data_IF_555390476166
#
_entry.id   IF_555390476166
#
_cell.length_a   1.000
_cell.length_b   1.000
_cell.length_c   1.000
_cell.angle_alpha   90.00
_cell.angle_beta   90.00
_cell.angle_gamma   90.00
#
_symmetry.space_group_name_H-M   'P 1'
#
loop_
_entity.id
_entity.type
_entity.pdbx_description
1 polymer ?
#
# COMPACT_ATOMS: atom_id res chain seq x y z
N UNK A 1 -33.52 9.95 7.46
CA UNK A 1 -34.49 10.72 6.39
C UNK A 1 -35.71 10.15 5.90
N UNK A 2 -36.75 9.54 6.47
CA UNK A 2 -37.89 8.77 5.63
C UNK A 2 -37.75 9.08 4.17
N UNK A 3 -37.53 8.47 3.23
CA UNK A 3 -37.76 8.97 1.66
C UNK A 3 -39.25 9.06 1.27
N UNK A 4 -39.93 9.48 1.12
CA UNK A 4 -41.36 9.38 0.41
C UNK A 4 -41.53 8.37 -1.02
N UNK A 5 -42.00 7.58 -1.39
CA UNK A 5 -42.28 7.00 -2.75
C UNK A 5 -42.39 8.19 -3.72
N UNK A 6 -41.77 8.24 -4.61
CA UNK A 6 -42.42 9.41 -6.03
C UNK A 6 -43.55 8.60 -6.50
N UNK A 7 -44.95 9.27 -6.09
CA UNK A 7 -45.69 8.95 -7.14
C UNK A 7 -45.85 8.55 -8.61
N UNK A 8 -46.50 7.47 -8.97
CA UNK A 8 -46.80 7.47 -10.86
C UNK A 8 -47.44 8.21 -11.31
N UNK A 9 -47.51 9.15 -12.13
CA UNK A 9 -48.26 10.22 -12.77
C UNK A 9 -49.14 9.03 -13.54
N UNK A 10 -50.14 8.87 -13.38
CA UNK A 10 -51.24 8.08 -14.11
C UNK A 10 -51.06 6.49 -14.15
N UNK A 11 -51.59 5.69 -12.79
CA UNK A 11 -51.59 4.55 -12.77
C UNK A 11 -52.30 3.63 -13.06
N UNK A 12 -53.68 4.54 -13.58
CA UNK A 12 -55.56 3.90 -13.69
C UNK A 12 -55.59 2.63 -14.63
N UNK A 13 -54.09 2.62 -15.82
CA UNK A 13 -54.41 1.38 -16.94
C UNK A 13 -53.78 0.22 -16.32
N UNK A 14 -52.86 0.00 -15.10
CA UNK A 14 -51.89 -1.09 -14.98
C UNK A 14 -52.27 -1.35 -13.86
N UNK A 15 -52.04 -2.81 -13.39
CA UNK A 15 -52.67 -3.75 -12.23
C UNK A 15 -50.88 -4.58 -11.91
N UNK A 16 -50.64 -4.53 -10.72
CA UNK A 16 -49.58 -5.59 -10.55
C UNK A 16 -49.95 -6.63 -10.39
N UNK A 17 -50.18 -7.82 -11.56
CA UNK A 17 -50.77 -9.05 -11.19
C UNK A 17 -49.66 -9.77 -10.98
N UNK A 18 -47.73 -9.50 -10.55
CA UNK A 18 -47.20 -10.69 -10.72
C UNK A 18 -46.82 -10.27 -9.31
N UNK A 19 -46.71 -12.23 -8.45
CA UNK A 19 -46.23 -12.53 -7.30
C UNK A 19 -45.13 -13.12 -7.22
N UNK A 20 -44.38 -12.60 -8.45
CA UNK A 20 -43.14 -13.48 -8.95
C UNK A 20 -41.86 -11.76 -9.46
N UNK A 21 -40.62 -12.05 -8.71
CA UNK A 21 -39.40 -11.10 -8.96
C UNK A 21 -38.92 -11.54 -10.11
N UNK A 22 -39.13 -10.82 -11.17
CA UNK A 22 -38.64 -11.31 -12.64
C UNK A 22 -36.99 -11.76 -12.78
N UNK A 23 -36.37 -12.49 -13.32
CA UNK A 23 -35.06 -12.46 -13.43
C UNK A 23 -34.37 -11.35 -14.31
N UNK A 24 -32.99 -10.78 -13.07
CA UNK A 24 -32.74 -9.89 -13.91
C UNK A 24 -32.41 -9.17 -15.46
N UNK A 25 -31.31 -10.93 -15.70
CA UNK A 25 -30.83 -10.86 -16.55
C UNK A 25 -31.73 -11.23 -18.15
N UNK A 26 -33.11 -11.39 -17.96
CA UNK A 26 -34.12 -12.01 -18.93
C UNK A 26 -35.74 -11.83 -18.81
N UNK A 27 -35.81 -10.61 -18.64
CA UNK A 27 -37.13 -9.74 -18.78
C UNK A 27 -37.60 -9.26 -19.62
N UNK A 28 -38.85 -8.89 -19.92
CA UNK A 28 -39.42 -7.55 -20.78
C UNK A 28 -39.73 -6.44 -19.32
N UNK A 29 -39.44 -5.34 -19.03
CA UNK A 29 -39.63 -4.68 -18.36
C UNK A 29 -41.20 -4.60 -18.35
N UNK A 30 -42.02 -4.00 -17.15
CA UNK A 30 -42.93 -4.09 -17.16
C UNK A 30 -43.43 -2.36 -17.40
N UNK A 31 -44.46 -2.08 -18.09
CA UNK A 31 -45.05 -0.72 -18.39
C UNK A 31 -44.34 0.33 -17.30
N UNK A 32 -45.07 0.16 -16.23
CA UNK A 32 -44.61 1.14 -15.07
C UNK A 32 -43.26 1.39 -14.85
N UNK A 33 -42.64 -0.10 -14.78
CA UNK A 33 -41.17 0.57 -14.61
C UNK A 33 -40.30 1.28 -15.81
N UNK A 34 -40.83 1.49 -17.21
CA UNK A 34 -40.64 2.17 -18.25
C UNK A 34 -40.96 3.29 -17.77
N UNK A 35 -42.19 3.82 -17.60
CA UNK A 35 -42.51 5.20 -17.25
C UNK A 35 -41.72 5.64 -15.80
N UNK A 36 -41.76 4.99 -14.72
CA UNK A 36 -40.95 5.27 -13.71
C UNK A 36 -39.31 5.47 -14.26
N UNK A 37 -39.00 4.92 -14.85
CA UNK A 37 -37.68 4.87 -15.09
C UNK A 37 -37.38 6.25 -16.72
N UNK A 38 -38.62 6.70 -17.13
CA UNK A 38 -38.49 7.87 -18.48
C UNK A 38 -38.48 9.45 -17.01
N UNK A 39 -39.60 9.22 -15.92
CA UNK A 39 -39.34 10.04 -14.87
C UNK A 39 -38.14 10.68 -14.23
N UNK A 40 -37.79 9.23 -13.63
CA UNK A 40 -36.25 9.25 -13.02
C UNK A 40 -35.17 9.49 -14.35
N UNK A 41 -34.89 9.60 -15.22
CA UNK A 41 -33.84 10.18 -16.47
C UNK A 41 -34.27 11.48 -16.43
N UNK A 42 -35.52 12.24 -16.68
CA UNK A 42 -35.58 13.29 -17.02
C UNK A 42 -35.65 14.33 -15.71
N UNK A 43 -35.62 13.83 -14.68
CA UNK A 43 -34.97 14.18 -13.15
C UNK A 43 -33.39 14.44 -13.17
N UNK A 44 -32.59 13.31 -13.75
CA UNK A 44 -31.27 13.42 -14.21
C UNK A 44 -30.70 14.57 -14.35
N UNK A 45 -31.28 14.11 -16.40
CA UNK A 45 -31.07 15.23 -16.85
C UNK A 45 -31.13 16.90 -16.34
N UNK A 46 -32.31 16.95 -15.73
CA UNK A 46 -32.71 18.37 -15.30
C UNK A 46 -31.35 18.73 -14.40
N UNK A 47 -30.99 17.63 -13.57
CA UNK A 47 -30.03 18.18 -12.29
C UNK A 47 -28.75 18.24 -12.48
N UNK A 48 -28.57 17.26 -14.09
CA UNK A 48 -26.80 17.35 -14.56
C UNK A 48 -26.87 18.55 -15.02
N UNK A 49 -27.68 19.04 -15.21
CA UNK A 49 -27.43 20.74 -16.00
C UNK A 49 -26.20 22.11 -14.95
N UNK A 50 -26.76 21.58 -13.54
CA UNK A 50 -26.42 22.25 -12.72
C UNK A 50 -25.05 21.49 -11.69
N UNK A 51 -24.90 19.92 -12.53
CA UNK A 51 -24.04 19.34 -11.41
C UNK A 51 -23.17 18.69 -12.47
N UNK A 52 -21.55 19.09 -12.54
CA UNK A 52 -20.62 18.14 -13.56
C UNK A 52 -20.41 17.28 -13.38
N UNK A 53 -20.50 16.32 -11.90
CA UNK A 53 -19.91 15.13 -11.03
C UNK A 53 -21.15 14.13 -12.04
N UNK A 54 -22.22 14.72 -11.51
CA UNK A 54 -23.72 13.69 -11.85
C UNK A 54 -23.44 13.85 -13.84
N UNK A 55 -23.69 14.68 -14.27
CA UNK A 55 -23.14 15.08 -15.94
C UNK A 55 -22.31 13.81 -16.22
N UNK A 56 -20.84 13.94 -15.69
CA UNK A 56 -20.20 12.87 -16.25
C UNK A 56 -20.18 11.65 -16.16
N UNK A 57 -20.55 10.99 -14.92
CA UNK A 57 -21.18 9.61 -14.48
C UNK A 57 -22.11 8.98 -15.18
N UNK A 58 -23.35 10.36 -15.64
CA UNK A 58 -24.23 9.64 -16.49
C UNK A 58 -23.51 9.20 -17.89
N UNK A 59 -22.52 10.05 -18.38
CA UNK A 59 -22.03 9.83 -19.43
C UNK A 59 -21.20 8.44 -19.81
N UNK A 60 -20.50 8.71 -18.59
CA UNK A 60 -19.82 6.83 -18.22
C UNK A 60 -20.80 5.57 -18.62
N UNK A 61 -22.07 5.56 -18.47
CA UNK A 61 -23.16 4.38 -18.56
C UNK A 61 -23.32 4.22 -16.71
N UNK A 62 -23.45 5.23 -15.92
CA UNK A 62 -24.22 4.98 -14.68
C UNK A 62 -25.43 3.96 -14.67
N UNK A 63 -25.28 2.99 -13.93
CA UNK A 63 -26.62 1.88 -13.81
C UNK A 63 -27.97 2.34 -12.69
N UNK A 64 -28.59 2.47 -13.13
CA UNK A 64 -30.10 3.07 -12.69
C UNK A 64 -30.96 2.25 -12.34
N UNK A 65 -31.82 2.05 -11.31
CA UNK A 65 -32.53 1.45 -10.63
C UNK A 65 -34.05 1.88 -10.36
N UNK A 66 -35.46 1.30 -10.87
CA UNK A 66 -36.26 1.55 -10.04
C UNK A 66 -37.22 0.39 -9.97
N UNK A 67 -37.67 0.60 -8.94
CA UNK A 67 -38.62 -0.74 -7.97
C UNK A 67 -40.12 0.60 -7.64
N UNK A 68 -40.79 -0.54 -8.04
CA UNK A 68 -42.23 0.13 -8.23
C UNK A 68 -42.61 -0.80 -6.68
N UNK A 69 -43.63 0.10 -5.99
CA UNK A 69 -43.72 0.00 -5.01
C UNK A 69 -45.45 0.30 -4.67
N UNK A 70 -46.35 -0.40 -4.07
CA UNK A 70 -47.72 -0.61 -3.33
C UNK A 70 -47.92 -0.38 -1.99
N UNK A 71 -48.39 0.96 -2.08
CA UNK A 71 -49.07 0.90 -0.59
C UNK A 71 -50.05 0.26 0.43
N UNK A 72 -50.34 0.19 1.64
CA UNK A 72 -51.50 0.30 1.92
C UNK A 72 -53.16 -0.05 1.12
N UNK A 73 -52.92 1.53 1.24
CA UNK A 73 -54.26 2.02 0.24
C UNK A 73 -54.43 1.91 -0.97
N UNK A 74 -53.25 0.57 -2.07
CA UNK A 74 -52.90 0.41 -3.16
C UNK A 74 -52.81 1.43 -4.19
N UNK A 75 -51.91 2.56 -3.52
CA UNK A 75 -51.47 3.99 -4.19
C UNK A 75 -50.65 3.47 -4.90
N UNK A 76 -50.47 3.40 -6.34
CA UNK A 76 -48.85 2.84 -7.00
C UNK A 76 -47.12 4.21 -6.74
N UNK A 77 -46.39 3.98 -6.38
CA UNK A 77 -45.40 4.75 -6.36
C UNK A 77 -43.79 4.15 -6.88
N UNK A 78 -42.85 4.78 -7.17
CA UNK A 78 -41.42 3.80 -7.26
C UNK A 78 -40.57 4.81 -5.85
N UNK A 79 -39.30 3.93 -6.52
CA UNK A 79 -38.42 3.93 -5.55
C UNK A 79 -36.79 4.43 -6.28
N UNK A 80 -36.27 4.99 -6.36
CA UNK A 80 -35.16 4.79 -7.29
C UNK A 80 -33.44 4.62 -6.43
N UNK A 81 -33.01 4.42 -7.17
CA UNK A 81 -31.26 3.62 -6.88
C UNK A 81 -30.30 4.06 -8.26
N UNK A 82 -28.96 4.11 -7.78
CA UNK A 82 -28.25 4.20 -8.42
C UNK A 82 -27.00 3.74 -7.91
N UNK A 83 -25.91 3.03 -8.91
CA UNK A 83 -24.82 1.98 -8.53
C UNK A 83 -23.81 2.84 -7.91
N UNK A 84 -23.54 2.21 -6.91
CA UNK A 84 -21.67 3.04 -6.50
C UNK A 84 -21.98 5.00 -5.82
N UNK A 85 -21.22 5.41 -6.46
CA UNK A 85 -21.20 6.81 -5.99
C UNK A 85 -21.04 7.51 -7.41
N UNK A 86 -21.79 9.21 -7.04
CA UNK A 86 -22.05 10.12 -8.38
C UNK A 86 -20.99 11.01 -7.75
N UNK A 87 -19.54 10.95 -8.56
CA UNK A 87 -18.58 11.74 -7.69
C UNK A 87 -17.94 11.02 -6.48
N UNK A 88 -17.95 11.75 -5.12
CA UNK A 88 -17.82 11.50 -3.83
C UNK A 88 -18.69 11.88 -3.18
N UNK A 89 -20.36 11.47 -3.25
CA UNK A 89 -21.15 11.07 -3.03
C UNK A 89 -21.84 9.57 -3.24
N UNK A 90 -22.65 9.51 -1.92
CA UNK A 90 -23.22 8.33 -2.04
C UNK A 90 -24.72 8.18 -2.08
N UNK A 91 -25.31 9.47 -1.86
CA UNK A 91 -26.77 10.04 -2.18
C UNK A 91 -26.80 11.05 -3.02
N UNK A 92 -28.15 11.00 -3.86
CA UNK A 92 -29.11 12.01 -4.59
C UNK A 92 -30.11 12.11 -4.22
N UNK A 93 -30.48 13.63 -4.25
CA UNK A 93 -32.20 13.48 -3.75
C UNK A 93 -33.03 13.31 -4.40
N UNK A 94 -34.00 12.55 -3.79
CA UNK A 94 -35.06 11.56 -4.36
C UNK A 94 -34.56 10.15 -5.13
N UNK A 95 -33.60 9.19 -4.63
CA UNK A 95 -33.04 8.44 -4.52
C UNK A 95 -32.80 7.36 -2.86
N UNK A 96 -33.27 6.42 -2.87
CA UNK A 96 -32.84 5.71 -1.60
C UNK A 96 -31.59 5.59 -1.28
N UNK A 97 -31.33 5.76 0.15
CA UNK A 97 -29.89 6.50 0.82
C UNK A 97 -28.99 5.01 0.45
N UNK A 98 -27.68 4.71 0.48
CA UNK A 98 -27.27 3.76 0.92
C UNK A 98 -27.15 3.18 2.52
N UNK A 99 -27.53 1.92 2.14
CA UNK A 99 -27.29 1.12 3.28
C UNK A 99 -26.23 1.27 4.37
N UNK A 100 -24.73 1.81 3.81
CA UNK A 100 -23.65 1.83 4.59
C UNK A 100 -23.23 3.41 3.73
N UNK A 101 -22.66 4.20 4.41
CA UNK A 101 -21.99 5.34 3.89
C UNK A 101 -20.71 4.67 4.26
N UNK A 102 -20.11 4.48 3.07
CA UNK A 102 -18.16 4.57 3.43
C UNK A 102 -17.54 5.85 3.02
N UNK A 103 -18.02 6.80 2.70
CA UNK A 103 -17.61 7.67 1.56
C UNK A 103 -17.61 9.38 3.19
N UNK A 104 -18.10 8.82 4.07
CA UNK A 104 -18.55 10.23 5.38
C UNK A 104 -16.82 10.21 5.70
N UNK A 105 -16.09 11.69 5.62
CA UNK A 105 -14.83 11.68 6.02
C UNK A 105 -14.45 11.91 6.96
N UNK A 106 -15.22 11.32 8.54
CA UNK A 106 -15.19 11.54 9.12
C UNK A 106 -15.28 10.21 10.06
N UNK A 107 -16.14 9.15 8.66
CA UNK A 107 -16.64 7.68 8.55
C UNK A 107 -15.29 6.88 8.94
N UNK A 108 -14.78 5.92 9.82
CA UNK A 108 -14.16 4.84 9.91
C UNK A 108 -13.23 4.78 8.62
N UNK A 109 -14.07 4.73 7.35
CA UNK A 109 -13.37 3.97 6.37
C UNK A 109 -12.18 5.00 5.73
N UNK A 110 -13.27 6.07 5.86
CA UNK A 110 -12.07 7.42 5.23
C UNK A 110 -10.84 7.78 6.08
N UNK A 111 -10.93 7.42 7.16
CA UNK A 111 -9.67 8.18 8.39
C UNK A 111 -8.61 6.70 7.81
N UNK A 112 -9.37 5.21 7.96
CA UNK A 112 -7.97 4.02 7.64
C UNK A 112 -7.66 4.49 6.26
N UNK A 113 -8.17 4.70 4.98
CA UNK A 113 -7.73 5.04 3.62
C UNK A 113 -6.64 6.11 4.34
N UNK A 114 -6.87 7.44 4.92
CA UNK A 114 -5.49 8.36 5.29
C UNK A 114 -4.61 8.05 5.71
N UNK A 115 -4.60 7.10 6.65
CA UNK A 115 -3.80 6.42 7.53
C UNK A 115 -2.68 5.73 7.09
N UNK A 116 -3.54 4.61 6.24
CA UNK A 116 -2.84 3.75 5.08
C UNK A 116 -2.03 4.95 4.06
N UNK A 117 -2.64 5.53 3.48
CA UNK A 117 -2.13 6.20 2.43
C UNK A 117 -1.02 7.27 3.10
N UNK A 118 -0.88 7.90 4.14
CA UNK A 118 0.17 8.51 4.97
C UNK A 118 0.97 7.47 5.33
N UNK A 119 1.23 6.36 5.64
CA UNK A 119 1.91 5.20 5.84
C UNK A 119 2.82 4.81 4.69
N UNK A 120 1.97 4.99 3.61
CA UNK A 120 3.08 4.51 2.10
C UNK A 120 3.53 5.71 2.02
N UNK A 121 3.17 6.92 2.27
CA UNK A 121 3.94 8.42 1.93
C UNK A 121 5.25 8.33 2.55
N UNK A 122 5.19 8.18 4.11
CA UNK A 122 6.25 7.79 4.69
C UNK A 122 6.93 6.61 4.15
N UNK A 123 7.22 5.76 3.95
CA UNK A 123 7.78 4.42 3.54
C UNK A 123 8.12 4.98 2.11
N UNK A 124 7.95 5.57 1.18
CA UNK A 124 8.22 6.63 0.61
C UNK A 124 9.66 7.54 0.00
N UNK A 125 8.98 8.37 1.38
CA UNK A 125 9.78 9.05 1.75
C UNK A 125 11.10 8.46 2.16
N UNK A 126 11.15 7.93 3.33
CA UNK A 126 12.32 7.13 3.68
C UNK A 126 13.10 6.39 2.55
N UNK A 127 12.66 5.27 1.65
CA UNK A 127 13.02 4.47 1.10
C UNK A 127 13.89 5.82 -0.74
N UNK A 128 13.52 7.21 -0.77
CA UNK A 128 13.80 7.63 -1.78
C UNK A 128 14.76 8.89 -0.97
N UNK A 129 14.71 8.73 0.27
CA UNK A 129 15.54 9.52 0.75
C UNK A 129 17.28 9.51 0.50
N UNK A 130 17.78 10.72 0.39
CA UNK A 130 19.49 10.44 -0.27
C UNK A 130 20.23 9.81 1.28
N UNK A 131 19.42 10.50 2.31
CA UNK A 131 20.22 9.76 2.99
C UNK A 131 19.92 7.56 3.26
N UNK A 132 19.20 7.54 3.31
CA UNK A 132 19.06 6.02 3.30
C UNK A 132 19.67 5.53 1.69
N UNK A 133 19.37 6.16 0.61
CA UNK A 133 20.49 6.02 -0.44
C UNK A 133 22.34 5.78 -0.02
N UNK A 134 22.56 6.34 0.47
CA UNK A 134 24.36 6.86 0.99
C UNK A 134 24.73 5.93 2.13
N UNK A 135 23.74 5.56 2.95
CA UNK A 135 23.60 4.85 4.26
C UNK A 135 24.32 3.39 3.19
N UNK A 136 23.29 2.72 2.46
CA UNK A 136 23.17 2.08 1.80
C UNK A 136 24.72 1.46 0.73
N UNK A 137 24.99 2.52 -0.14
CA UNK A 137 26.44 2.34 -0.54
C UNK A 137 27.40 2.36 0.07
N UNK A 138 27.58 3.22 1.32
CA UNK A 138 28.10 3.52 2.14
C UNK A 138 28.81 2.66 2.75
N UNK A 139 27.40 1.58 3.20
CA UNK A 139 28.11 0.31 4.10
C UNK A 139 28.96 -0.90 2.81
N UNK A 140 27.88 -0.71 1.51
CA UNK A 140 28.46 -1.77 0.67
C UNK A 140 30.05 -1.92 0.38
N UNK A 141 30.15 -0.03 0.30
CA UNK A 141 31.57 0.38 -0.01
C UNK A 141 32.65 0.05 1.33
N UNK A 142 32.12 0.16 2.09
CA UNK A 142 33.03 -0.27 3.97
C UNK A 142 33.54 -1.40 3.49
N UNK A 143 32.23 -2.51 3.52
CA UNK A 143 32.42 -3.76 3.16
C UNK A 143 33.29 -4.34 2.41
N UNK A 144 33.23 -3.74 1.38
CA UNK A 144 34.12 -4.46 0.39
C UNK A 144 35.49 -3.89 0.41
N UNK A 145 35.96 -2.19 0.79
CA UNK A 145 36.71 -2.28 1.26
C UNK A 145 38.13 -2.78 2.22
N UNK A 146 37.24 -3.03 3.46
CA UNK A 146 37.66 -4.24 4.54
C UNK A 146 38.06 -5.09 4.16
N UNK A 147 37.08 -5.86 3.44
CA UNK A 147 37.48 -6.79 2.93
C UNK A 147 39.10 -7.44 1.89
N UNK A 148 38.74 -6.19 1.22
CA UNK A 148 39.90 -5.89 0.63
C UNK A 148 41.12 -5.85 0.94
N UNK A 149 41.32 -4.82 1.88
CA UNK A 149 42.56 -4.62 3.12
C UNK A 149 42.93 -5.45 3.99
N UNK A 150 42.06 -6.80 4.53
CA UNK A 150 42.02 -7.61 4.94
C UNK A 150 42.70 -8.80 4.59
N UNK A 151 42.19 -9.17 3.34
CA UNK A 151 43.09 -9.91 2.17
C UNK A 151 44.30 -9.60 1.31
N UNK A 152 44.44 -8.39 1.31
CA UNK A 152 45.78 -7.87 1.06
C UNK A 152 47.17 -7.97 2.05
N UNK A 153 46.60 -7.78 3.20
CA UNK A 153 46.85 -7.93 4.09
C UNK A 153 47.58 -9.69 4.84
N UNK A 154 46.72 -10.49 4.50
CA UNK A 154 46.91 -11.99 4.61
C UNK A 154 47.90 -12.30 3.84
N UNK A 155 47.52 -11.57 2.38
CA UNK A 155 48.70 -12.01 1.08
C UNK A 155 49.90 -11.50 1.39
N UNK A 156 50.29 -10.46 2.23
CA UNK A 156 51.77 -9.67 3.32
C UNK A 156 52.29 -10.98 3.86
N UNK A 157 51.02 -11.09 4.89
CA UNK A 157 51.83 -12.09 5.87
C UNK A 157 52.14 -13.41 5.22
N UNK A 158 51.19 -13.74 4.31
CA UNK A 158 52.00 -15.16 3.40
C UNK A 158 53.27 -14.72 2.89
N UNK A 159 53.47 -13.75 2.02
CA UNK A 159 54.76 -13.38 1.82
C UNK A 159 55.69 -13.00 2.39
N UNK A 160 55.86 -12.71 3.78
CA UNK A 160 56.30 -12.68 4.93
C UNK A 160 56.70 -14.03 5.91
N UNK A 161 56.25 -14.97 5.26
CA UNK A 161 56.02 -16.50 6.02
C UNK A 161 57.21 -16.82 5.25
N UNK A 162 56.90 -17.20 3.56
CA UNK A 162 57.62 -17.40 2.46
C UNK A 162 58.78 -16.95 2.86
N UNK A 163 59.67 -15.71 3.23
CA UNK A 163 60.72 -15.39 3.04
C UNK A 163 61.83 -15.56 4.48
N UNK A 164 60.85 -16.08 6.00
CA UNK A 164 61.26 -16.08 6.93
C UNK A 164 61.12 -18.20 6.69
N UNK A 165 60.58 -18.52 5.60
CA UNK A 165 60.84 -19.81 5.44
C UNK A 165 61.74 -20.28 4.57
N UNK A 166 62.63 -19.60 3.57
CA UNK A 166 63.70 -19.62 3.02
C UNK A 166 64.36 -19.02 3.38
N UNK A 167 64.85 -18.36 4.67
CA UNK A 167 65.67 -17.67 5.50
C UNK A 167 66.05 -18.97 6.19
N UNK A 168 65.48 -19.30 7.17
CA UNK A 168 65.52 -21.26 7.90
C UNK A 168 66.21 -22.27 6.89
N UNK A 169 65.62 -22.23 5.92
CA UNK A 169 66.83 -22.98 4.63
C UNK A 169 68.30 -22.94 4.60
N UNK A 170 68.67 -21.57 4.50
CA UNK A 170 70.00 -21.07 4.40
C UNK A 170 70.49 -21.63 4.89
N UNK A 171 70.73 -21.92 6.55
CA UNK A 171 71.50 -22.39 7.12
C UNK A 171 71.83 -20.70 7.79
N UNK A 172 72.73 -21.32 9.11
CA UNK A 172 72.94 -20.23 9.85
C UNK A 172 72.22 -18.44 10.16
N UNK A 173 70.91 -19.52 11.10
CA UNK A 173 70.43 -18.48 11.92
C UNK A 173 71.45 -18.14 13.40
N UNK A 174 71.72 -16.76 13.47
CA UNK A 174 71.47 -16.43 14.54
C UNK A 174 70.94 -16.02 15.91
N UNK A 175 71.04 -16.33 17.14
CA UNK A 175 69.78 -16.18 18.18
C UNK A 175 69.03 -14.92 18.24
N UNK A 176 69.86 -14.11 17.79
CA UNK A 176 69.25 -12.55 16.99
C UNK A 176 68.22 -12.15 15.83
N UNK A 177 68.33 -13.09 14.59
CA UNK A 177 67.81 -13.22 14.04
C UNK A 177 66.14 -14.33 14.18
N UNK A 178 66.97 -15.54 14.53
CA UNK A 178 65.64 -15.82 15.36
C UNK A 178 64.50 -15.35 16.07
N UNK A 179 64.91 -14.34 17.32
CA UNK A 179 64.37 -13.85 18.03
C UNK A 179 63.48 -12.37 16.88
N UNK A 180 64.06 -11.88 15.70
CA UNK A 180 63.88 -11.16 15.23
C UNK A 180 62.20 -11.63 14.27
N UNK A 181 62.22 -12.80 13.52
CA UNK A 181 61.54 -13.20 12.80
C UNK A 181 60.17 -13.62 13.19
N UNK A 182 60.61 -14.27 14.87
CA UNK A 182 59.33 -14.30 16.14
C UNK A 182 58.68 -13.08 16.32
N UNK A 183 59.30 -12.15 16.43
CA UNK A 183 58.63 -10.74 17.14
C UNK A 183 57.96 -10.22 15.99
N UNK A 184 58.58 -10.30 14.41
CA UNK A 184 57.92 -9.60 13.38
C UNK A 184 56.49 -10.78 12.92
N UNK A 185 56.25 -12.45 13.37
CA UNK A 185 55.25 -12.77 13.15
C UNK A 185 54.00 -12.53 13.98
N UNK A 186 55.00 -12.07 15.25
CA UNK A 186 53.52 -12.03 16.35
C UNK A 186 53.35 -10.39 16.19
N UNK A 187 54.11 -9.67 15.55
CA UNK A 187 53.57 -8.08 15.40
C UNK A 187 52.51 -8.12 14.36
N UNK A 188 52.83 -8.96 12.64
CA UNK A 188 51.84 -9.24 12.23
C UNK A 188 50.32 -9.54 12.23
N UNK A 189 50.37 -10.67 13.17
CA UNK A 189 49.18 -11.09 13.62
C UNK A 189 48.88 -10.29 14.40
N UNK A 190 49.39 -9.53 15.13
CA UNK A 190 48.65 -8.60 16.01
C UNK A 190 47.89 -7.65 15.55
N UNK A 191 48.62 -7.24 14.25
CA UNK A 191 48.00 -6.15 13.41
C UNK A 191 46.88 -6.57 12.24
N UNK A 192 47.02 -7.54 11.82
CA UNK A 192 45.56 -8.20 11.38
C UNK A 192 44.60 -8.06 12.28
N UNK A 193 44.89 -8.22 13.69
CA UNK A 193 43.67 -8.44 14.86
C UNK A 193 43.12 -7.01 14.64
N UNK A 194 44.04 -6.25 14.80
CA UNK A 194 43.72 -4.49 14.84
C UNK A 194 42.74 -4.18 13.46
N UNK A 195 43.35 -4.35 12.76
CA UNK A 195 42.37 -4.47 11.13
C UNK A 195 41.09 -4.92 11.53
N UNK A 196 40.96 -6.26 11.49
CA UNK A 196 39.68 -6.80 11.68
C UNK A 196 38.71 -6.16 12.42
N UNK A 197 39.39 -5.69 13.74
CA UNK A 197 38.62 -5.14 14.62
C UNK A 197 38.04 -3.62 14.56
N UNK A 198 39.11 -2.62 14.07
CA UNK A 198 38.24 -1.36 13.34
C UNK A 198 37.90 -1.48 12.18
N UNK A 199 37.65 -2.65 11.04
CA UNK A 199 36.84 -2.82 10.21
C UNK A 199 35.67 -3.39 10.56
N UNK A 200 35.73 -4.58 11.39
CA UNK A 200 34.41 -4.74 12.18
C UNK A 200 33.61 -3.29 12.63
N UNK A 201 34.03 -2.47 13.64
CA UNK A 201 33.71 -1.24 14.49
C UNK A 201 33.05 -0.38 13.26
N UNK A 202 33.90 0.06 12.56
CA UNK A 202 33.71 0.95 11.36
C UNK A 202 31.98 0.46 10.48
N UNK A 203 32.31 -1.00 10.05
CA UNK A 203 31.17 -1.67 9.23
C UNK A 203 29.32 -1.54 10.46
N UNK A 204 29.85 -1.69 11.32
CA UNK A 204 28.50 -1.91 12.36
C UNK A 204 28.25 -0.88 12.70
N UNK A 205 28.84 0.40 13.05
CA UNK A 205 28.49 1.65 12.79
C UNK A 205 27.74 2.06 12.05
N UNK A 206 27.80 1.72 10.44
CA UNK A 206 27.20 2.06 9.33
C UNK A 206 26.12 1.18 9.04
N UNK A 207 26.24 -0.30 9.49
CA UNK A 207 25.23 -1.03 9.50
C UNK A 207 23.94 -0.72 10.80
N UNK A 208 24.38 -0.34 11.97
CA UNK A 208 23.17 0.09 12.68
C UNK A 208 22.48 1.24 12.33
N UNK A 209 22.88 2.20 11.50
CA UNK A 209 22.34 3.21 10.84
C UNK A 209 21.56 3.12 9.89
N UNK A 210 21.90 1.86 9.03
CA UNK A 210 21.13 1.36 7.56
C UNK A 210 20.14 0.71 8.13
N UNK A 211 20.50 -0.27 9.20
CA UNK A 211 19.31 -1.05 10.27
C UNK A 211 17.95 -0.39 10.36
N UNK A 212 18.47 1.22 11.52
CA UNK A 212 17.27 2.00 11.79
C UNK A 212 16.47 2.51 11.00
N UNK A 213 16.98 2.65 10.12
CA UNK A 213 15.61 2.99 8.72
C UNK A 213 15.09 1.66 7.83
N UNK A 214 15.53 0.48 7.61
CA UNK A 214 15.44 -0.54 6.94
C UNK A 214 14.03 -0.99 8.32
N UNK A 215 14.59 -1.31 9.65
CA UNK A 215 13.31 -1.71 10.50
C UNK A 215 12.36 -0.81 10.83
N UNK A 216 12.52 0.46 10.35
CA UNK A 216 11.56 1.25 10.47
C UNK A 216 10.49 1.41 9.29
N UNK A 217 10.88 1.23 7.85
CA UNK A 217 10.62 1.02 6.97
C UNK A 217 9.41 -0.52 7.17
N UNK A 218 9.98 -1.69 7.37
CA UNK A 218 9.49 -3.13 7.72
C UNK A 218 8.05 -2.58 9.08
N UNK A 219 9.11 -2.27 9.87
CA UNK A 219 7.27 -1.42 10.52
C UNK A 219 6.31 -1.05 10.29
N UNK A 220 6.64 -0.16 9.33
CA UNK A 220 5.45 0.30 8.59
C UNK A 220 4.80 -0.24 7.38
N UNK A 221 5.54 -1.42 6.91
CA UNK A 221 5.11 -2.29 6.20
C UNK A 221 4.06 -2.96 6.52
N UNK A 222 4.00 -3.53 7.82
CA UNK A 222 3.48 -4.47 8.52
C UNK A 222 2.23 -3.90 9.01
N UNK A 223 2.50 -2.79 9.46
CA UNK A 223 1.30 -1.64 10.29
C UNK A 223 0.46 -1.48 8.89
N UNK A 224 0.89 -1.10 8.04
CA UNK A 224 -0.08 -0.76 6.80
C UNK A 224 -0.77 -2.11 6.19
N UNK A 225 -0.20 -3.07 6.48
CA UNK A 225 -0.89 -4.55 5.75
C UNK A 225 -1.91 -4.85 6.87
N UNK A 226 -1.77 -4.51 8.42
CA UNK A 226 -2.53 -5.01 9.06
C UNK A 226 -3.84 -4.22 9.29
N UNK A 227 -3.64 -2.82 8.88
CA UNK A 227 -4.86 -1.57 8.69
C UNK A 227 -5.85 -2.33 7.24
N UNK A 228 -4.83 -2.39 6.36
CA UNK A 228 -5.71 -3.29 5.28
C UNK A 228 -6.63 -3.93 5.38
N UNK A 229 -5.68 -5.06 5.65
CA UNK A 229 -6.71 -6.43 6.10
C UNK A 229 -8.05 -6.38 7.07
N UNK A 230 -7.60 -5.12 8.30
CA UNK A 230 -8.80 -5.25 9.21
C UNK A 230 -9.90 -3.63 8.83
N UNK A 231 -9.71 -2.83 7.35
CA UNK A 231 -9.99 -2.22 6.35
C UNK A 231 -11.46 -2.68 6.16
N UNK A 232 -10.30 -4.09 4.90
CA UNK A 232 -11.35 -4.67 4.44
C UNK A 232 -12.18 -5.79 5.08
N UNK A 233 -11.65 -6.32 6.06
CA UNK A 233 -12.67 -7.03 7.12
C UNK A 233 -13.96 -5.91 7.19
N UNK A 234 -13.80 -4.91 7.59
CA UNK A 234 -14.88 -4.18 7.73
C UNK A 234 -15.88 -3.79 6.86
N UNK A 235 -15.11 -3.73 5.52
CA UNK A 235 -16.48 -3.92 4.23
C UNK A 235 -17.37 -4.87 4.17
N UNK A 236 -16.93 -5.64 4.67
CA UNK A 236 -17.77 -7.21 4.61
C UNK A 236 -18.45 -7.56 5.57
N UNK A 237 -18.59 -6.88 6.82
CA UNK A 237 -19.44 -6.74 7.55
C UNK A 237 -20.37 -6.23 7.83
#
# INVERSE_FOLDING_TARGET
MSLEPSKLLDSSLFTLHSSLFPNPFFYTPHPLCKQAMAEVEQRLNAMAKNDNALRIELQKGKMIGVLIVEDQAGNLSYLAAFSGQIGDRDTLPGFVPPVFSYLSPQGYFKQEEANISAINKQISDIENSEEFASLKLLLADSERLCKKQIDDFKTKMADAKLLRDSRRQQGSLTPAEEAQMIKESQHLKAELRRLKARCKADVDAISAQYNTLADKIKTLKSERQQRSDSLQLHLIQ
#
